data_IF_263308909731
#
_entry.id   IF_263308909731
#
_cell.length_a   1.000
_cell.length_b   1.000
_cell.length_c   1.000
_cell.angle_alpha   90.00
_cell.angle_beta   90.00
_cell.angle_gamma   90.00
#
_symmetry.space_group_name_H-M   'P 1'
#
loop_
_entity.id
_entity.type
_entity.pdbx_description
1 polymer ?
#
# COMPACT_ATOMS: atom_id res chain seq x y z
N UNK A 1 -19.53 -14.41 -57.04
CA UNK A 1 -18.00 -13.84 -55.84
C UNK A 1 -17.83 -13.08 -56.41
N UNK A 2 -17.06 -12.03 -56.26
CA UNK A 2 -16.52 -11.88 -54.85
C UNK A 2 -17.34 -11.20 -53.80
N UNK A 3 -17.30 -11.60 -52.22
CA UNK A 3 -17.23 -10.40 -51.64
C UNK A 3 -17.23 -9.22 -51.56
N UNK A 4 -18.17 -9.21 -49.98
CA UNK A 4 -18.42 -7.52 -49.68
C UNK A 4 -18.01 -7.67 -48.30
N UNK A 5 -17.42 -6.15 -48.55
CA UNK A 5 -16.19 -5.78 -47.54
C UNK A 5 -17.36 -5.19 -46.29
N UNK A 6 -17.28 -5.58 -45.29
CA UNK A 6 -18.42 -4.67 -43.63
C UNK A 6 -17.54 -4.39 -42.88
N UNK A 7 -17.25 -3.51 -43.03
CA UNK A 7 -16.60 -2.73 -41.64
C UNK A 7 -17.65 -3.04 -40.10
N UNK A 8 -16.79 -3.37 -39.23
CA UNK A 8 -17.29 -3.20 -38.13
C UNK A 8 -16.80 -2.21 -36.93
N UNK A 9 -17.34 -1.34 -36.87
CA UNK A 9 -17.27 -0.24 -36.12
C UNK A 9 -16.78 -0.21 -34.50
N UNK A 10 -15.76 -0.45 -34.02
CA UNK A 10 -15.44 -0.39 -31.96
C UNK A 10 -16.46 0.65 -31.40
N UNK A 11 -17.19 0.10 -31.35
CA UNK A 11 -18.38 0.67 -29.84
C UNK A 11 -17.36 0.80 -28.67
N UNK A 12 -16.90 2.08 -27.88
CA UNK A 12 -16.06 2.26 -26.82
C UNK A 12 -17.01 2.26 -25.65
N UNK A 13 -16.66 1.05 -24.84
CA UNK A 13 -17.54 1.26 -23.70
C UNK A 13 -16.77 1.98 -22.81
N UNK A 14 -18.36 2.73 -21.71
CA UNK A 14 -16.91 3.27 -20.90
C UNK A 14 -16.99 2.44 -19.81
N UNK A 15 -15.89 3.25 -19.47
CA UNK A 15 -14.88 2.76 -17.67
C UNK A 15 -15.89 3.14 -16.52
N UNK A 16 -16.48 2.32 -15.64
CA UNK A 16 -17.12 2.16 -14.40
C UNK A 16 -15.98 2.56 -13.46
N UNK A 17 -16.66 3.74 -12.95
CA UNK A 17 -15.75 4.92 -11.91
C UNK A 17 -15.02 4.27 -10.73
N UNK A 18 -13.24 4.21 -10.70
CA UNK A 18 -12.72 4.13 -9.87
C UNK A 18 -11.63 5.79 -9.91
N UNK A 19 -11.51 6.36 -8.31
CA UNK A 19 -11.24 7.62 -8.85
C UNK A 19 -9.99 7.66 -8.22
N UNK A 20 -9.39 7.53 -9.49
CA UNK A 20 -7.42 7.91 -9.94
C UNK A 20 -6.94 9.12 -8.22
N UNK A 21 -6.45 8.30 -7.54
CA UNK A 21 -5.73 8.72 -6.58
C UNK A 21 -5.18 10.30 -6.54
N UNK A 22 -5.80 11.25 -5.90
CA UNK A 22 -4.74 12.62 -6.49
C UNK A 22 -3.28 12.65 -6.05
N UNK A 23 -2.42 13.48 -6.93
CA UNK A 23 -1.35 14.10 -6.44
C UNK A 23 -1.28 15.46 -5.83
N UNK A 24 -0.48 15.14 -4.66
CA UNK A 24 -0.24 16.34 -3.84
C UNK A 24 0.73 17.52 -4.11
N UNK A 25 0.95 17.85 -5.41
CA UNK A 25 0.95 19.04 -6.08
C UNK A 25 0.44 19.99 -6.10
N UNK A 26 0.67 21.46 -5.51
CA UNK A 26 0.09 23.06 -5.86
C UNK A 26 0.64 23.71 -5.50
N UNK A 27 0.60 24.32 -7.16
CA UNK A 27 1.18 25.56 -7.21
C UNK A 27 0.81 26.88 -6.72
N UNK A 28 1.66 27.24 -5.72
CA UNK A 28 1.81 28.36 -4.71
C UNK A 28 2.36 29.33 -5.82
N UNK A 29 1.46 31.36 -5.67
CA UNK A 29 1.78 31.95 -6.50
C UNK A 29 3.19 32.86 -6.12
N UNK A 30 4.14 33.03 -6.67
CA UNK A 30 5.56 33.91 -7.11
C UNK A 30 5.52 34.39 -5.77
N UNK A 31 6.09 34.37 -4.22
CA UNK A 31 7.23 34.81 -3.68
C UNK A 31 7.37 34.49 -2.07
N UNK A 32 8.49 34.08 -2.15
CA UNK A 32 9.52 33.68 -0.92
C UNK A 32 9.77 32.17 -0.99
N UNK A 33 10.96 32.10 -2.05
CA UNK A 33 11.95 31.29 -1.63
C UNK A 33 11.57 29.48 -1.48
N UNK A 34 12.54 29.33 -2.85
CA UNK A 34 12.45 27.67 -3.00
C UNK A 34 12.11 26.82 -2.09
N UNK A 35 11.15 25.79 -2.19
CA UNK A 35 11.08 25.01 -1.11
C UNK A 35 10.33 23.91 -1.35
N UNK A 36 10.53 22.85 -2.04
CA UNK A 36 10.08 21.63 -2.05
C UNK A 36 11.53 21.22 -0.87
N UNK A 37 10.58 20.19 -0.37
CA UNK A 37 11.45 19.18 0.79
C UNK A 37 12.95 19.10 0.38
N UNK A 38 13.93 20.21 0.80
CA UNK A 38 15.42 20.17 0.38
C UNK A 38 15.51 19.30 1.62
N UNK A 39 15.93 18.69 1.80
CA UNK A 39 16.86 17.63 2.80
C UNK A 39 17.98 18.24 1.96
N UNK A 40 18.33 19.61 2.93
CA UNK A 40 19.79 20.22 2.58
C UNK A 40 20.77 19.11 3.26
N UNK A 41 21.19 18.04 2.30
CA UNK A 41 22.33 17.08 2.43
C UNK A 41 22.21 15.79 1.76
N UNK A 42 20.65 14.89 1.31
CA UNK A 42 20.48 14.09 1.14
C UNK A 42 19.84 14.08 -0.72
N UNK A 43 20.68 13.05 -1.36
CA UNK A 43 20.41 12.96 -2.43
C UNK A 43 19.41 12.35 -3.51
N UNK A 44 18.14 12.55 -2.50
CA UNK A 44 16.91 12.03 -3.50
C UNK A 44 15.94 13.52 -3.37
N UNK A 45 14.96 12.98 -4.31
CA UNK A 45 14.10 14.29 -4.47
C UNK A 45 12.99 13.02 -4.93
N UNK A 46 11.85 13.07 -3.50
CA UNK A 46 10.48 12.64 -3.10
C UNK A 46 8.88 12.81 -4.04
N UNK A 47 8.90 12.12 -4.56
CA UNK A 47 7.20 12.00 -5.30
C UNK A 47 6.33 11.20 -4.56
N UNK A 48 5.32 11.79 -3.96
CA UNK A 48 4.22 11.13 -2.87
C UNK A 48 3.14 10.86 -3.91
N UNK A 49 2.25 9.89 -3.60
CA UNK A 49 0.71 9.54 -4.70
C UNK A 49 0.69 8.83 -3.19
N UNK A 50 -0.87 9.16 -3.06
CA UNK A 50 -1.69 8.77 -2.30
C UNK A 50 -2.21 7.80 -2.72
N UNK A 51 -1.86 6.42 -1.80
CA UNK A 51 -2.61 5.19 -2.32
C UNK A 51 -4.48 4.98 -1.80
N UNK A 52 -5.38 4.51 -2.68
CA UNK A 52 -6.05 3.93 -2.27
C UNK A 52 -6.08 3.07 -1.31
N UNK A 53 -6.97 3.76 -0.05
CA UNK A 53 -7.59 2.80 1.03
C UNK A 53 -7.19 1.66 1.10
N UNK A 54 -5.31 1.89 1.42
CA UNK A 54 -4.96 0.02 1.34
C UNK A 54 -4.64 -0.03 3.00
N UNK A 55 -5.51 0.49 4.39
CA UNK A 55 -5.97 0.09 5.60
C UNK A 55 -5.49 -1.40 5.88
N UNK A 56 -4.37 -0.98 6.94
CA UNK A 56 -3.20 -2.03 6.93
C UNK A 56 -3.04 -3.11 7.05
N UNK A 57 -2.51 -4.52 7.17
CA UNK A 57 -2.70 -5.77 7.18
C UNK A 57 -3.61 -6.53 8.91
N UNK A 58 -3.84 -5.18 8.96
CA UNK A 58 -4.56 -6.42 10.82
C UNK A 58 -5.54 -7.07 10.98
N UNK A 59 -6.69 -7.27 9.67
CA UNK A 59 -8.37 -7.69 9.64
C UNK A 59 -7.78 -9.29 8.71
N UNK A 60 -8.38 -10.20 9.72
CA UNK A 60 -8.59 -11.53 8.43
C UNK A 60 -9.93 -11.09 8.36
N UNK A 61 -10.31 -11.13 7.59
CA UNK A 61 -11.51 -11.16 6.54
C UNK A 61 -12.14 -11.89 5.72
N UNK A 62 -13.30 -11.99 5.88
CA UNK A 62 -14.12 -13.53 5.06
C UNK A 62 -15.37 -13.29 4.73
N UNK A 63 -15.18 -13.29 3.13
CA UNK A 63 -16.14 -12.99 2.34
C UNK A 63 -16.97 -13.97 1.64
N UNK A 64 -18.56 -13.78 2.09
CA UNK A 64 -19.24 -15.04 0.90
C UNK A 64 -19.98 -14.99 -0.32
N UNK A 65 -18.92 -15.54 -0.89
CA UNK A 65 -19.23 -15.31 -2.42
C UNK A 65 -20.40 -16.38 -2.66
N UNK A 66 -21.41 -15.89 -2.83
CA UNK A 66 -22.38 -16.78 -2.71
C UNK A 66 -22.31 -17.29 -4.38
N UNK A 67 -22.15 -18.54 -5.14
CA UNK A 67 -23.01 -19.42 -6.35
C UNK A 67 -23.99 -21.01 -5.98
N UNK A 68 -24.73 -20.86 -6.90
CA UNK A 68 -25.36 -20.07 -7.80
C UNK A 68 -27.06 -20.33 -7.64
N UNK A 69 -27.58 -18.97 -8.58
CA UNK A 69 -29.18 -18.98 -8.50
C UNK A 69 -29.58 -18.79 -10.81
N UNK A 70 -29.45 -19.55 -10.63
CA UNK A 70 -29.80 -20.31 -12.25
C UNK A 70 -29.10 -20.95 -13.32
N UNK A 71 -29.48 -22.28 -13.94
CA UNK A 71 -28.55 -22.88 -14.58
C UNK A 71 -29.63 -22.68 -16.11
N UNK A 72 -28.79 -21.83 -16.90
CA UNK A 72 -28.91 -21.95 -17.64
C UNK A 72 -27.31 -21.72 -18.69
N UNK A 73 -26.98 -23.29 -18.88
CA UNK A 73 -25.60 -23.12 -19.13
C UNK A 73 -24.99 -22.31 -19.71
N UNK A 74 -23.36 -22.37 -19.12
CA UNK A 74 -22.00 -21.70 -19.72
C UNK A 74 -21.06 -23.02 -18.66
N UNK A 75 -20.79 -23.64 -19.87
CA UNK A 75 -19.39 -24.70 -19.05
C UNK A 75 -18.05 -23.81 -19.20
N UNK A 76 -17.69 -23.25 -18.50
CA UNK A 76 -16.26 -21.96 -18.85
C UNK A 76 -15.96 -21.26 -17.69
N UNK A 77 -14.85 -22.07 -16.79
CA UNK A 77 -13.88 -21.15 -16.57
C UNK A 77 -13.74 -19.94 -15.82
N UNK A 78 -13.23 -20.03 -14.46
CA UNK A 78 -13.13 -19.04 -13.19
C UNK A 78 -12.45 -17.35 -13.72
N UNK A 79 -14.07 -16.62 -13.23
CA UNK A 79 -13.93 -15.16 -13.35
C UNK A 79 -13.68 -14.60 -12.16
N UNK A 80 -12.99 -14.37 -11.46
CA UNK A 80 -12.86 -13.70 -10.16
C UNK A 80 -13.25 -12.21 -10.98
N UNK A 81 -13.76 -11.11 -10.18
CA UNK A 81 -14.40 -10.11 -10.34
C UNK A 81 -12.94 -8.88 -11.21
N UNK A 82 -12.80 -8.82 -12.61
CA UNK A 82 -12.02 -8.01 -13.46
C UNK A 82 -12.74 -6.71 -12.90
N UNK A 83 -12.20 -5.71 -12.14
CA UNK A 83 -11.86 -4.68 -12.20
C UNK A 83 -12.07 -3.80 -10.73
N UNK A 84 -11.21 -2.42 -10.18
CA UNK A 84 -11.36 -2.18 -9.27
C UNK A 84 -10.99 -2.49 -7.39
N UNK A 85 -9.72 -1.98 -7.33
CA UNK A 85 -9.51 -1.28 -5.97
C UNK A 85 -9.43 -2.49 -5.26
N UNK A 86 -8.87 -3.65 -4.84
CA UNK A 86 -8.71 -4.86 -3.94
C UNK A 86 -8.28 -3.90 -2.99
N UNK A 87 -8.27 -3.50 -2.05
CA UNK A 87 -7.80 -3.05 -0.79
C UNK A 87 -7.78 -4.29 0.33
N UNK A 88 -6.47 -4.49 0.80
CA UNK A 88 -6.07 -5.37 1.71
C UNK A 88 -6.91 -5.39 3.30
N UNK A 89 -7.39 -4.25 3.48
CA UNK A 89 -7.86 -4.19 4.94
C UNK A 89 -9.68 -4.51 5.05
N UNK A 90 -9.75 -4.83 6.60
CA UNK A 90 -11.26 -5.30 6.46
C UNK A 90 -12.44 -4.23 6.35
N UNK A 91 -12.37 -3.00 5.76
CA UNK A 91 -12.98 -1.68 5.86
C UNK A 91 -12.51 -1.61 4.13
N UNK A 92 -11.57 -2.10 3.44
CA UNK A 92 -11.56 -2.17 1.74
C UNK A 92 -12.81 -3.06 1.47
N UNK A 93 -12.62 -4.35 1.74
CA UNK A 93 -13.08 -5.87 1.83
C UNK A 93 -14.70 -5.57 2.10
N UNK A 94 -15.12 -5.10 3.11
CA UNK A 94 -16.60 -4.74 3.75
C UNK A 94 -17.25 -3.20 2.57
N UNK A 95 -16.23 -2.41 1.65
CA UNK A 95 -16.51 -1.72 0.66
C UNK A 95 -17.00 -2.52 -0.21
N UNK A 96 -15.76 -3.30 -0.72
CA UNK A 96 -16.08 -4.02 -1.94
C UNK A 96 -16.73 -5.13 -2.12
N UNK A 97 -17.32 -5.66 -0.94
CA UNK A 97 -18.44 -6.55 -0.70
C UNK A 97 -19.44 -5.80 -0.84
N UNK A 98 -19.99 -4.44 -0.19
CA UNK A 98 -20.95 -3.71 -0.57
C UNK A 98 -21.49 -3.29 -1.70
N UNK A 99 -20.68 -2.60 -3.12
CA UNK A 99 -20.59 -2.58 -3.95
C UNK A 99 -20.84 -3.30 -4.79
N UNK A 100 -20.63 -5.03 -4.59
CA UNK A 100 -20.64 -6.01 -5.59
C UNK A 100 -22.29 -6.69 -4.85
N UNK A 101 -22.64 -6.18 -4.31
CA UNK A 101 -24.10 -7.05 -3.26
C UNK A 101 -23.90 -8.13 -2.57
N UNK A 102 -22.48 -8.19 -1.45
CA UNK A 102 -22.07 -9.70 -1.13
C UNK A 102 -22.13 -9.26 0.57
N UNK A 103 -22.63 -9.99 1.36
CA UNK A 103 -22.40 -10.46 2.33
C UNK A 103 -21.13 -10.42 2.75
N UNK A 104 -20.45 -9.41 3.74
CA UNK A 104 -18.77 -9.62 4.34
C UNK A 104 -18.98 -9.87 5.55
N UNK A 105 -18.30 -10.84 6.54
CA UNK A 105 -17.79 -10.87 7.63
C UNK A 105 -16.56 -10.68 8.10
N UNK A 106 -16.04 -9.72 8.87
CA UNK A 106 -14.92 -9.28 9.03
C UNK A 106 -14.88 -8.97 10.58
N UNK A 107 -13.57 -10.27 10.66
CA UNK A 107 -12.62 -10.58 11.87
C UNK A 107 -11.74 -9.78 12.53
N UNK A 108 -11.94 -8.62 13.50
CA UNK A 108 -11.49 -7.90 13.97
C UNK A 108 -11.00 -8.19 15.33
N UNK A 109 -9.59 -7.92 15.86
CA UNK A 109 -9.13 -7.95 16.95
C UNK A 109 -9.93 -7.05 17.59
N UNK A 110 -10.63 -7.67 19.57
CA UNK A 110 -11.10 -6.52 20.15
C UNK A 110 -10.47 -5.01 20.39
N UNK A 111 -9.10 -5.42 20.25
CA UNK A 111 -8.11 -4.32 20.28
C UNK A 111 -7.53 -3.20 19.29
N UNK A 112 -8.54 -3.35 17.85
CA UNK A 112 -8.45 -2.57 17.05
C UNK A 112 -8.76 -0.99 16.96
N UNK A 113 -8.56 -0.18 16.36
CA UNK A 113 -8.40 1.01 16.63
C UNK A 113 -10.08 1.34 16.44
N UNK A 114 -10.93 2.29 16.91
CA UNK A 114 -12.07 2.46 17.30
C UNK A 114 -12.88 2.77 15.85
N UNK A 115 -11.83 3.52 15.36
CA UNK A 115 -12.43 3.88 13.75
C UNK A 115 -12.56 2.97 12.26
N UNK A 116 -11.59 2.29 12.66
CA UNK A 116 -11.52 0.91 11.71
C UNK A 116 -13.03 -0.05 11.99
N UNK A 117 -13.20 0.08 13.00
CA UNK A 117 -14.43 -1.24 13.23
C UNK A 117 -15.53 -0.14 12.91
N UNK A 118 -15.61 0.84 13.09
CA UNK A 118 -16.68 2.40 13.04
C UNK A 118 -16.88 2.40 11.32
N UNK A 119 -15.88 2.10 10.59
CA UNK A 119 -15.80 2.53 9.46
C UNK A 119 -16.06 0.83 8.73
N UNK A 120 -15.77 -0.06 9.04
CA UNK A 120 -15.96 -1.10 8.81
C UNK A 120 -17.64 -1.66 9.00
N UNK A 121 -18.11 -1.28 10.06
CA UNK A 121 -19.41 -1.49 9.82
C UNK A 121 -20.51 -0.38 9.28
N UNK A 122 -19.68 0.54 8.79
CA UNK A 122 -20.86 1.74 8.23
C UNK A 122 -20.58 1.15 6.54
N UNK A 123 -19.85 0.46 6.11
CA UNK A 123 -20.04 -0.23 5.02
C UNK A 123 -20.59 -1.63 5.12
N UNK A 124 -21.40 -1.88 5.97
CA UNK A 124 -22.55 -2.96 6.21
C UNK A 124 -21.89 -3.73 6.13
N UNK A 125 -21.20 -4.30 7.06
CA UNK A 125 -20.17 -5.42 7.24
C UNK A 125 -20.49 -6.28 8.85
N UNK A 126 -20.61 -7.86 8.47
CA UNK A 126 -21.01 -8.12 9.58
C UNK A 126 -19.59 -8.47 10.62
N UNK A 127 -18.80 -7.20 11.78
CA UNK A 127 -18.16 -7.42 12.15
C UNK A 127 -17.99 -8.59 13.14
N UNK A 128 -16.96 -9.66 13.69
CA UNK A 128 -17.08 -10.42 14.43
C UNK A 128 -15.41 -10.32 15.30
N UNK A 129 -15.49 -10.00 16.78
CA UNK A 129 -14.24 -9.98 17.28
C UNK A 129 -13.54 -11.29 17.37
N UNK A 130 -12.35 -11.11 17.55
CA UNK A 130 -11.19 -12.18 18.08
C UNK A 130 -10.64 -11.46 19.19
N UNK A 131 -9.75 -12.73 20.02
CA UNK A 131 -9.06 -11.91 20.45
C UNK A 131 -7.92 -11.03 19.57
N UNK A 132 -6.27 -11.15 20.45
CA UNK A 132 -5.34 -10.24 20.04
C UNK A 132 -4.27 -10.78 19.40
N UNK A 133 -3.98 -12.37 19.55
CA UNK A 133 -3.37 -12.72 19.13
C UNK A 133 -3.82 -13.81 17.36
N UNK A 134 -3.29 -14.50 16.66
CA UNK A 134 -3.10 -14.72 15.11
C UNK A 134 -3.97 -16.16 15.61
N UNK A 135 -3.94 -16.71 16.22
CA UNK A 135 -4.71 -17.88 16.66
C UNK A 135 -5.82 -17.91 16.57
N UNK A 136 -6.25 -16.96 17.52
CA UNK A 136 -7.42 -16.75 17.73
C UNK A 136 -8.69 -15.92 16.99
N UNK A 137 -7.94 -15.41 15.91
CA UNK A 137 -8.15 -14.86 14.82
C UNK A 137 -8.32 -15.58 13.48
N UNK A 138 -7.72 -16.59 13.29
CA UNK A 138 -7.75 -18.13 12.21
C UNK A 138 -8.87 -18.94 13.31
N UNK A 139 -9.09 -18.97 14.54
CA UNK A 139 -9.83 -19.45 14.67
C UNK A 139 -11.56 -18.98 14.69
N UNK A 140 -11.71 -17.62 14.96
CA UNK A 140 -12.67 -16.85 14.81
C UNK A 140 -13.28 -17.02 13.11
N UNK A 141 -12.04 -16.71 12.05
CA UNK A 141 -12.30 -17.04 10.79
C UNK A 141 -12.58 -18.38 10.35
N UNK A 142 -12.32 -19.32 11.32
CA UNK A 142 -12.83 -20.69 10.71
C UNK A 142 -14.00 -20.83 11.18
N UNK A 143 -15.09 -20.36 12.51
CA UNK A 143 -15.96 -20.28 12.76
C UNK A 143 -16.89 -19.94 12.05
N UNK A 144 -16.55 -18.64 11.33
CA UNK A 144 -17.46 -17.98 10.80
C UNK A 144 -17.63 -18.89 9.41
N UNK A 145 -16.53 -19.13 8.52
CA UNK A 145 -16.47 -20.21 7.63
C UNK A 145 -17.55 -21.14 8.14
N UNK A 146 -16.98 -21.66 8.58
CA UNK A 146 -18.06 -22.95 9.15
C UNK A 146 -19.47 -22.67 9.23
N UNK A 147 -20.10 -21.88 9.81
CA UNK A 147 -21.64 -21.08 9.95
C UNK A 147 -22.21 -20.67 8.78
N UNK A 148 -21.30 -19.71 8.07
CA UNK A 148 -21.67 -19.28 6.36
C UNK A 148 -21.50 -19.59 5.42
N UNK A 149 -20.25 -20.98 5.44
CA UNK A 149 -19.95 -21.10 3.83
C UNK A 149 -19.23 -20.41 3.59
N UNK A 150 -18.81 -19.49 3.94
CA UNK A 150 -17.87 -18.11 3.24
C UNK A 150 -16.74 -18.28 2.96
N UNK A 151 -15.81 -17.53 1.98
CA UNK A 151 -14.42 -17.99 1.18
C UNK A 151 -13.64 -16.83 2.14
N UNK A 152 -12.45 -17.59 2.76
CA UNK A 152 -11.44 -16.78 3.40
C UNK A 152 -10.92 -15.83 2.53
N UNK A 153 -10.61 -14.70 2.46
CA UNK A 153 -9.90 -13.44 1.79
C UNK A 153 -8.90 -13.47 2.98
N UNK A 154 -7.68 -13.55 2.68
CA UNK A 154 -5.77 -13.35 3.11
C UNK A 154 -6.22 -11.92 3.39
N UNK A 155 -5.65 -10.87 3.84
CA UNK A 155 -5.46 -9.73 3.88
C UNK A 155 -4.29 -9.09 3.36
N UNK A 156 -3.27 -10.25 2.85
CA UNK A 156 -1.92 -9.95 2.07
C UNK A 156 -1.40 -11.46 1.16
N UNK A 157 -1.53 -12.70 1.91
CA UNK A 157 -0.65 -13.44 1.28
C UNK A 157 -1.58 -14.51 0.75
N UNK A 158 -1.87 -14.00 -0.64
CA UNK A 158 -2.64 -14.07 -1.72
C UNK A 158 -1.81 -13.81 -3.34
N UNK A 159 -2.17 -14.77 -4.26
CA UNK A 159 -2.10 -13.86 -5.72
C UNK A 159 -2.62 -12.60 -6.51
N UNK A 160 -3.78 -12.83 -5.92
CA UNK A 160 -4.88 -11.71 -6.52
C UNK A 160 -4.85 -10.49 -5.58
N UNK A 161 -4.47 -10.80 -4.15
CA UNK A 161 -4.26 -9.38 -3.35
C UNK A 161 -3.11 -8.81 -3.63
N UNK A 162 -1.76 -9.32 -3.71
CA UNK A 162 -0.64 -9.22 -4.06
C UNK A 162 -0.85 -8.20 -5.81
N UNK A 163 -1.57 -8.77 -7.04
CA UNK A 163 -1.95 -8.42 -7.74
C UNK A 163 -2.47 -6.26 -8.04
N UNK A 164 -3.72 -6.68 -6.85
CA UNK A 164 -4.30 -6.12 -6.80
C UNK A 164 -3.48 -4.77 -5.93
N UNK A 165 -2.97 -5.06 -4.78
CA UNK A 165 -1.83 -3.94 -4.34
C UNK A 165 -0.72 -3.81 -5.84
N UNK A 166 -0.46 -3.94 -6.82
CA UNK A 166 0.71 -3.80 -7.66
C UNK A 166 -0.01 -2.47 -8.52
N UNK A 167 -0.92 -2.57 -9.23
CA UNK A 167 -2.03 -1.71 -9.42
C UNK A 167 -1.00 -0.34 -8.88
N UNK A 168 -0.94 0.33 -7.63
CA UNK A 168 -0.23 1.44 -7.34
C UNK A 168 0.96 1.42 -7.70
N UNK A 169 1.61 0.64 -7.91
CA UNK A 169 2.80 0.63 -8.69
C UNK A 169 3.04 1.00 -10.11
N UNK A 170 1.87 0.93 -10.82
CA UNK A 170 1.58 0.80 -12.52
C UNK A 170 1.06 2.40 -12.52
N UNK A 171 0.18 2.76 -11.40
CA UNK A 171 -0.25 3.79 -11.56
C UNK A 171 0.92 5.25 -11.32
N UNK A 172 1.60 4.63 -10.25
CA UNK A 172 2.55 5.96 -9.82
C UNK A 172 3.73 5.95 -11.08
N UNK A 173 3.91 5.04 -11.69
CA UNK A 173 4.68 4.75 -12.65
C UNK A 173 4.31 5.69 -14.08
N UNK A 174 3.21 5.98 -14.26
CA UNK A 174 2.47 6.95 -15.36
C UNK A 174 2.05 7.47 -15.30
N UNK A 175 1.76 8.40 -13.57
CA UNK A 175 1.68 9.18 -13.48
C UNK A 175 2.95 10.11 -12.99
N UNK A 176 4.16 9.75 -12.69
CA UNK A 176 5.65 10.57 -12.49
C UNK A 176 5.65 10.43 -14.02
N UNK A 177 6.00 9.94 -14.55
CA UNK A 177 5.86 9.92 -15.89
C UNK A 177 5.40 10.84 -16.66
N UNK A 178 4.12 11.09 -16.53
CA UNK A 178 3.39 12.19 -17.07
C UNK A 178 3.63 13.57 -16.76
N UNK A 179 3.99 13.15 -15.41
CA UNK A 179 4.17 14.79 -14.78
C UNK A 179 5.56 15.26 -15.05
N UNK A 180 6.19 14.29 -15.45
CA UNK A 180 7.78 14.78 -15.67
C UNK A 180 8.20 14.76 -17.25
N UNK A 181 7.11 14.46 -17.98
CA UNK A 181 6.80 14.62 -19.71
C UNK A 181 6.47 16.44 -19.60
N UNK A 182 5.32 16.41 -18.81
CA UNK A 182 4.85 18.09 -18.83
C UNK A 182 5.84 19.12 -18.17
N UNK A 183 6.40 18.65 -17.21
CA UNK A 183 7.57 19.66 -16.56
C UNK A 183 8.74 19.69 -17.91
N UNK A 184 9.31 18.74 -18.52
CA UNK A 184 10.53 19.05 -19.99
C UNK A 184 9.67 19.68 -20.90
N UNK A 185 8.28 19.50 -21.02
CA UNK A 185 7.75 20.25 -22.25
C UNK A 185 8.25 21.84 -21.76
N UNK A 186 7.79 22.25 -20.65
CA UNK A 186 7.82 23.42 -20.35
C UNK A 186 8.63 24.30 -20.22
N UNK A 187 10.10 23.49 -19.69
CA UNK A 187 11.55 24.09 -19.42
C UNK A 187 12.11 24.32 -20.89
N UNK A 188 11.94 23.75 -21.69
CA UNK A 188 12.13 23.80 -23.58
C UNK A 188 13.70 23.10 -23.60
N UNK A 189 13.40 21.81 -22.21
CA UNK A 189 14.46 20.73 -22.51
C UNK A 189 14.18 20.11 -23.09
N UNK A 190 14.34 19.53 -24.47
CA UNK A 190 14.34 18.32 -25.57
C UNK A 190 15.03 17.32 -24.15
N UNK A 191 14.41 16.35 -24.01
CA UNK A 191 15.41 14.81 -22.99
C UNK A 191 14.22 13.98 -22.80
N UNK A 192 14.60 13.08 -22.38
CA UNK A 192 13.75 11.55 -22.16
C UNK A 192 13.29 11.97 -21.23
N UNK A 193 12.17 12.17 -20.54
CA UNK A 193 11.49 11.44 -19.10
C UNK A 193 12.22 10.45 -18.80
N UNK A 194 13.10 10.53 -17.48
CA UNK A 194 14.14 9.48 -16.67
C UNK A 194 13.57 8.62 -15.80
N UNK A 195 11.91 9.17 -15.32
CA UNK A 195 10.81 8.58 -14.89
C UNK A 195 11.39 8.06 -13.44
N UNK A 196 10.99 7.29 -12.71
CA UNK A 196 11.35 7.43 -11.21
C UNK A 196 12.69 5.93 -11.26
N UNK A 197 13.62 6.25 -10.22
CA UNK A 197 14.76 5.44 -9.88
C UNK A 197 14.26 4.49 -9.07
N UNK A 198 13.38 4.94 -8.08
CA UNK A 198 12.67 3.56 -7.28
C UNK A 198 11.40 3.95 -6.63
N UNK A 199 10.97 3.35 -5.93
CA UNK A 199 9.84 3.31 -5.33
C UNK A 199 9.73 2.71 -3.88
N UNK A 200 9.58 2.84 -2.75
CA UNK A 200 9.34 2.08 -1.09
C UNK A 200 8.13 1.97 -0.96
N UNK A 201 7.97 0.89 -0.73
CA UNK A 201 6.60 0.86 0.32
C UNK A 201 6.72 0.48 1.78
N UNK A 202 5.50 0.67 2.50
CA UNK A 202 5.50 -0.11 3.95
C UNK A 202 5.70 -1.81 3.53
N UNK A 203 6.05 -2.27 4.72
CA UNK A 203 5.95 -3.73 4.53
C UNK A 203 5.27 -3.90 5.75
N UNK A 204 4.12 -4.92 5.93
CA UNK A 204 3.71 -5.50 7.15
C UNK A 204 4.10 -7.22 6.31
N UNK A 205 2.79 -7.76 6.35
CA UNK A 205 2.53 -9.13 5.26
C UNK A 205 3.12 -9.16 3.87
N UNK A 206 3.57 -7.84 3.49
CA UNK A 206 4.38 -7.91 2.15
C UNK A 206 3.63 -7.69 1.20
N UNK A 207 2.12 -8.14 1.18
CA UNK A 207 1.40 -8.19 0.06
C UNK A 207 1.55 -6.38 -1.25
N UNK A 208 1.59 -5.45 -0.27
CA UNK A 208 1.46 -4.57 -1.16
C UNK A 208 3.24 -4.33 -1.79
N UNK A 209 4.00 -4.60 -1.01
CA UNK A 209 5.30 -4.79 -1.50
C UNK A 209 5.68 -5.41 -2.78
N UNK A 210 5.41 -6.81 -2.41
CA UNK A 210 5.39 -7.47 -3.67
C UNK A 210 4.78 -7.41 -4.41
N UNK A 211 3.60 -6.78 -4.85
CA UNK A 211 2.75 -6.28 -5.48
C UNK A 211 3.18 -5.27 -6.26
N UNK A 212 3.53 -4.27 -5.86
CA UNK A 212 4.68 -3.24 -6.43
C UNK A 212 5.98 -3.55 -7.27
N UNK A 213 7.00 -4.25 -6.69
CA UNK A 213 7.77 -5.11 -6.95
C UNK A 213 7.66 -5.84 -8.30
N UNK A 214 6.54 -6.53 -8.32
CA UNK A 214 6.44 -7.00 -9.15
C UNK A 214 5.44 -5.99 -10.83
N UNK A 215 5.09 -4.93 -10.33
CA UNK A 215 4.81 -4.23 -11.54
C UNK A 215 5.87 -2.86 -12.13
N UNK A 216 6.88 -3.20 -11.12
CA UNK A 216 8.62 -3.12 -11.85
C UNK A 216 9.38 -3.82 -12.33
N UNK A 217 8.61 -5.04 -12.55
CA UNK A 217 9.90 -5.75 -13.36
C UNK A 217 10.36 -5.63 -14.79
N UNK A 218 11.51 -5.72 -14.89
CA UNK A 218 11.70 -5.41 -16.36
C UNK A 218 12.13 -3.50 -16.90
N UNK A 219 11.59 -3.19 -15.75
CA UNK A 219 11.63 -1.33 -16.07
C UNK A 219 12.55 -0.86 -15.24
N UNK A 220 13.56 -1.39 -14.86
CA UNK A 220 14.53 -0.57 -14.04
C UNK A 220 14.15 -0.05 -12.98
N UNK A 221 13.22 0.19 -12.58
CA UNK A 221 12.74 0.79 -11.22
C UNK A 221 13.26 -0.23 -10.13
N UNK A 222 13.92 0.06 -8.84
CA UNK A 222 13.83 -0.91 -7.67
C UNK A 222 13.11 -0.44 -6.99
N UNK A 223 12.48 -1.40 -6.03
CA UNK A 223 11.57 -1.34 -5.30
C UNK A 223 12.21 -2.07 -3.82
N UNK A 224 11.87 -0.94 -2.88
CA UNK A 224 12.49 -1.08 -1.17
C UNK A 224 11.41 -1.38 0.04
N UNK A 225 11.44 -1.66 0.85
CA UNK A 225 10.36 -2.16 1.82
C UNK A 225 10.89 -1.43 3.06
N UNK A 226 10.15 -0.90 3.41
CA UNK A 226 10.08 -0.48 5.18
C UNK A 226 9.51 -0.83 5.99
N UNK A 227 10.28 -0.79 7.62
CA UNK A 227 9.28 -1.49 8.37
C UNK A 227 9.40 -0.88 9.97
N UNK A 228 8.80 -1.24 10.67
CA UNK A 228 9.18 -0.57 12.09
C UNK A 228 10.36 -1.69 12.69
N UNK A 229 11.21 -0.53 13.39
CA UNK A 229 12.12 -1.93 13.71
C UNK A 229 11.48 -2.17 15.48
N UNK A 230 10.41 -1.61 15.99
CA UNK A 230 9.65 -2.06 17.66
C UNK A 230 9.50 -3.03 17.68
N UNK A 231 10.12 -3.91 18.63
CA UNK A 231 9.58 -5.29 19.28
C UNK A 231 9.93 -6.69 18.01
N UNK A 232 10.89 -6.24 17.07
CA UNK A 232 10.96 -7.36 15.78
C UNK A 232 9.86 -6.74 14.61
N UNK A 233 8.91 -6.19 14.55
CA UNK A 233 8.16 -5.42 13.14
C UNK A 233 8.59 -5.14 12.33
N UNK A 234 10.15 -5.50 12.49
CA UNK A 234 11.07 -5.94 11.07
C UNK A 234 11.90 -7.15 11.02
N UNK A 235 10.33 -7.59 10.83
CA UNK A 235 10.87 -8.99 10.73
C UNK A 235 11.06 -9.69 8.95
N UNK A 236 10.76 -9.14 8.17
CA UNK A 236 10.87 -8.93 6.54
C UNK A 236 12.46 -8.51 6.29
N UNK A 237 12.76 -7.37 7.12
CA UNK A 237 14.25 -7.47 7.01
C UNK A 237 15.05 -8.14 7.54
N UNK A 238 15.03 -8.84 8.64
CA UNK A 238 15.69 -9.73 9.30
C UNK A 238 16.04 -10.30 8.41
N UNK A 239 14.40 -11.45 8.00
CA UNK A 239 14.41 -12.47 7.55
C UNK A 239 15.31 -12.33 5.58
N UNK A 240 15.29 -11.41 5.14
CA UNK A 240 15.69 -11.11 3.95
C UNK A 240 17.16 -10.49 4.00
N UNK A 241 17.59 -10.21 4.98
CA UNK A 241 19.77 -10.24 5.11
C UNK A 241 19.94 -11.49 5.80
N UNK A 242 18.78 -12.58 6.39
CA UNK A 242 19.12 -13.37 6.94
C UNK A 242 19.22 -14.79 6.04
N UNK A 243 18.20 -14.57 4.86
CA UNK A 243 18.05 -15.39 4.01
C UNK A 243 17.10 -16.18 4.45
N UNK A 244 16.10 -16.19 5.39
CA UNK A 244 15.23 -17.07 5.49
C UNK A 244 13.67 -16.26 6.24
N UNK A 245 12.50 -16.61 5.62
CA UNK A 245 11.17 -15.93 6.24
C UNK A 245 11.21 -16.10 7.57
N UNK A 246 10.95 -14.92 8.34
CA UNK A 246 10.41 -15.09 9.78
C UNK A 246 9.09 -15.18 9.76
N UNK A 247 8.21 -16.24 9.78
CA UNK A 247 6.73 -16.61 9.89
C UNK A 247 6.11 -16.07 10.94
N UNK A 248 7.08 -15.23 12.78
CA UNK A 248 5.87 -14.52 13.36
C UNK A 248 6.76 -13.50 13.91
N UNK A 249 5.69 -12.71 14.15
CA UNK A 249 5.84 -11.78 14.86
C UNK A 249 5.03 -10.60 16.01
N UNK A 250 5.12 -10.43 17.25
CA UNK A 250 4.39 -9.87 18.04
C UNK A 250 4.91 -8.79 18.32
N UNK A 251 4.49 -7.61 17.91
CA UNK A 251 4.64 -5.76 18.01
C UNK A 251 3.40 -5.31 18.57
N UNK A 252 3.85 -4.36 19.41
CA UNK A 252 2.79 -3.12 19.73
C UNK A 252 3.14 -1.59 18.83
N UNK A 253 4.33 -1.87 17.50
CA UNK A 253 4.48 0.03 16.93
C UNK A 253 3.29 0.12 16.80
N UNK A 254 3.62 1.72 16.54
CA UNK A 254 2.67 2.64 16.54
C UNK A 254 2.16 2.96 14.75
N UNK A 255 2.51 1.99 14.10
CA UNK A 255 2.52 1.28 12.85
C UNK A 255 1.70 0.10 12.99
N UNK A 256 0.16 0.18 13.03
CA UNK A 256 -0.52 -0.88 13.95
C UNK A 256 -0.27 -1.79 12.22
N UNK A 257 -0.83 -0.73 11.13
CA UNK A 257 -1.52 -1.96 9.93
C UNK A 257 0.36 -2.97 9.73
N UNK A 258 1.29 -2.56 10.27
CA UNK A 258 2.08 -3.47 10.01
C UNK A 258 2.69 -5.03 11.09
N UNK A 259 2.01 -5.35 11.79
CA UNK A 259 1.81 -5.78 13.06
C UNK A 259 2.12 -7.20 12.50
N UNK A 260 2.13 -7.62 11.41
CA UNK A 260 1.69 -9.12 10.65
C UNK A 260 3.24 -9.29 9.81
N UNK A 261 3.48 -10.75 9.72
CA UNK A 261 4.91 -11.23 9.29
C UNK A 261 4.78 -11.33 7.99
N UNK A 262 5.99 -11.34 7.08
CA UNK A 262 5.76 -11.60 5.85
C UNK A 262 5.70 -12.79 5.20
N UNK A 263 4.40 -12.28 4.37
CA UNK A 263 2.92 -14.04 3.85
C UNK A 263 4.49 -15.20 3.19
N UNK A 264 3.79 -16.00 2.73
CA UNK A 264 4.67 -17.17 2.26
C UNK A 264 5.15 -16.61 0.43
N UNK A 265 3.79 -15.94 -0.23
CA UNK A 265 3.71 -15.60 -1.82
C UNK A 265 4.33 -14.52 -1.69
N UNK A 266 4.20 -13.30 -0.64
CA UNK A 266 5.07 -11.94 -0.51
C UNK A 266 6.71 -11.87 -0.85
N UNK A 267 6.67 -13.72 0.20
CA UNK A 267 8.43 -13.67 0.20
C UNK A 267 8.66 -14.68 -1.08
N UNK A 268 8.76 -15.16 -1.77
CA UNK A 268 8.72 -15.50 -2.93
C UNK A 268 9.08 -14.70 -3.53
N UNK A 269 8.06 -13.36 -3.86
CA UNK A 269 8.81 -12.17 -4.73
C UNK A 269 9.37 -11.37 -4.24
N UNK A 270 9.95 -10.87 -2.80
CA UNK A 270 10.90 -10.19 -2.63
C UNK A 270 11.73 -10.95 -2.37
N UNK A 271 12.28 -12.01 -1.56
CA UNK A 271 13.61 -12.87 -1.35
C UNK A 271 13.99 -13.55 -2.44
N UNK A 272 13.27 -15.24 -2.97
CA UNK A 272 12.87 -15.98 -3.91
C UNK A 272 13.15 -15.67 -5.57
N UNK A 273 12.53 -14.95 -6.01
CA UNK A 273 12.40 -13.70 -7.25
C UNK A 273 13.80 -12.74 -7.23
N UNK A 274 13.72 -12.43 -6.27
CA UNK A 274 15.19 -10.73 -6.16
C UNK A 274 14.60 -9.78 -6.69
N UNK A 275 12.87 -9.55 -6.17
CA UNK A 275 12.46 -8.27 -6.86
C UNK A 275 12.15 -7.20 -6.02
N UNK A 276 12.94 -7.44 -4.53
CA UNK A 276 13.24 -6.48 -3.88
C UNK A 276 14.77 -5.68 -3.75
N UNK A 277 14.88 -4.81 -4.06
CA UNK A 277 16.31 -3.90 -3.83
C UNK A 277 17.34 -4.50 -2.31
N UNK A 278 16.31 -4.08 -1.62
CA UNK A 278 16.38 -3.83 0.33
C UNK A 278 15.34 -3.87 0.96
N UNK A 279 15.80 -3.91 2.09
CA UNK A 279 14.82 -3.88 3.13
C UNK A 279 15.30 -2.87 4.25
N UNK A 280 14.53 -2.11 5.10
CA UNK A 280 15.01 -1.07 5.61
C UNK A 280 14.13 -0.82 6.90
N UNK A 281 14.70 -0.42 7.70
CA UNK A 281 13.70 -0.46 9.18
C UNK A 281 13.65 1.23 9.68
N UNK A 282 12.77 1.24 10.60
CA UNK A 282 13.15 3.35 11.39
C UNK A 282 12.32 2.92 13.17
N UNK A 283 12.55 3.75 13.71
CA UNK A 283 11.80 3.73 14.97
C UNK A 283 11.10 4.10 15.15
N UNK A 284 9.81 4.43 16.06
CA UNK A 284 8.69 4.82 16.28
C UNK A 284 8.76 6.33 16.48
N UNK A 285 9.92 6.97 16.74
CA UNK A 285 10.24 8.88 16.63
C UNK A 285 9.89 9.26 15.97
N UNK A 286 10.70 8.17 14.95
CA UNK A 286 11.16 8.52 13.12
C UNK A 286 10.10 8.45 12.56
N UNK A 287 9.13 7.63 12.89
CA UNK A 287 7.84 7.03 11.83
C UNK A 287 6.90 8.63 12.60
N UNK A 288 6.65 9.05 13.68
CA UNK A 288 5.69 10.17 14.06
C UNK A 288 6.56 11.78 13.61
N UNK A 289 7.73 11.58 13.14
CA UNK A 289 8.54 12.68 12.64
C UNK A 289 8.27 13.07 11.27
N UNK A 290 8.04 11.56 10.78
CA UNK A 290 7.85 11.76 9.38
C UNK A 290 6.47 11.90 9.05
N UNK A 291 5.26 11.37 10.04
CA UNK A 291 3.82 11.61 10.26
C UNK A 291 3.41 13.11 10.54
N UNK A 292 4.64 13.88 11.22
CA UNK A 292 4.69 15.62 11.24
C UNK A 292 4.46 16.20 10.25
N UNK A 293 5.69 15.81 9.75
CA UNK A 293 6.50 16.19 8.23
C UNK A 293 5.33 16.31 7.18
N UNK A 294 4.90 15.45 7.02
CA UNK A 294 3.34 14.74 6.09
C UNK A 294 2.86 15.96 5.96
N UNK A 295 2.04 15.70 7.42
CA UNK A 295 0.71 16.97 7.84
C UNK A 295 1.38 18.23 8.27
N UNK A 296 2.14 18.76 8.72
CA UNK A 296 2.45 20.49 8.58
C UNK A 296 3.16 20.80 6.90
N UNK A 297 3.65 19.85 6.02
CA UNK A 297 4.39 20.34 5.06
C UNK A 297 3.58 19.67 3.63
N UNK A 298 2.91 18.20 3.32
CA UNK A 298 1.91 18.19 2.65
C UNK A 298 0.48 18.07 2.66
N UNK A 299 0.09 18.80 3.91
CA UNK A 299 -1.70 18.85 4.52
C UNK A 299 -2.11 17.72 4.39
N UNK A 300 -1.44 16.74 4.23
CA UNK A 300 -2.19 15.12 4.28
C UNK A 300 -2.50 14.57 5.53
N UNK A 301 -3.59 14.05 5.77
CA UNK A 301 -4.01 13.25 6.96
C UNK A 301 -3.97 11.83 6.35
N UNK A 302 -2.08 11.20 7.34
CA UNK A 302 -1.16 10.01 7.07
C UNK A 302 -1.76 9.07 8.09
N UNK A 303 -1.83 8.08 7.97
CA UNK A 303 -1.75 7.20 9.18
C UNK A 303 -0.18 6.78 9.60
N UNK A 304 0.82 6.37 10.66
CA UNK A 304 1.88 5.93 10.83
C UNK A 304 2.23 4.78 10.13
N UNK A 305 1.67 3.86 9.98
CA UNK A 305 1.95 2.71 8.76
C UNK A 305 2.29 3.29 7.59
N UNK A 306 1.80 4.48 6.83
CA UNK A 306 2.07 5.32 5.74
C UNK A 306 3.02 6.20 5.91
N UNK A 307 3.68 6.43 6.69
CA UNK A 307 4.84 7.32 6.76
C UNK A 307 6.36 6.69 7.49
N UNK A 308 6.06 5.16 7.82
CA UNK A 308 7.50 4.42 7.48
C UNK A 308 8.51 4.20 6.39
N UNK A 309 7.99 4.71 5.10
CA UNK A 309 8.65 4.62 3.79
C UNK A 309 9.39 5.99 4.01
N UNK A 310 8.89 7.34 4.24
CA UNK A 310 9.29 8.56 4.11
C UNK A 310 10.59 8.70 5.09
N UNK A 311 10.04 7.71 6.59
CA UNK A 311 10.99 7.63 7.93
C UNK A 311 12.17 7.40 7.28
N UNK A 312 12.01 5.97 6.45
CA UNK A 312 13.51 5.48 6.16
C UNK A 312 14.17 6.23 5.17
N UNK A 313 13.56 7.00 4.57
CA UNK A 313 14.08 8.54 3.47
C UNK A 313 14.86 8.85 4.16
N UNK A 314 14.05 9.49 5.21
CA UNK A 314 14.81 10.39 6.47
C UNK A 314 16.01 10.54 6.83
N UNK A 315 15.54 9.28 7.44
CA UNK A 315 16.20 8.71 8.81
C UNK A 315 17.20 7.63 8.75
N UNK A 316 17.52 6.82 7.42
CA UNK A 316 18.05 5.26 8.04
C UNK A 316 19.10 5.75 6.85
N UNK A 317 20.16 5.83 8.03
CA UNK A 317 22.01 6.25 7.28
C UNK A 317 22.50 4.73 6.50
N UNK A 318 21.42 3.59 6.17
CA UNK A 318 22.04 2.50 5.79
C UNK A 318 21.15 2.91 4.14
N UNK A 319 20.54 3.08 4.11
CA UNK A 319 19.52 3.78 2.61
C UNK A 319 20.07 5.22 2.42
N UNK A 320 20.10 5.71 2.85
CA UNK A 320 20.68 7.21 2.20
C UNK A 320 22.44 7.24 2.04
N UNK A 321 22.94 6.60 2.55
CA UNK A 321 24.46 6.31 2.02
C UNK A 321 24.65 5.63 0.99
N UNK A 322 23.71 4.46 0.52
CA UNK A 322 23.49 3.57 -0.75
C UNK A 322 23.26 4.54 -1.77
N UNK A 323 22.01 5.42 -1.76
CA UNK A 323 21.40 6.60 -2.58
C UNK A 323 22.42 7.06 -2.78
N UNK A 324 23.16 7.94 -1.78
CA UNK A 324 24.30 8.95 -2.06
C UNK A 324 25.32 8.45 -3.41
N UNK A 325 26.02 7.03 -3.07
CA UNK A 325 26.58 6.06 -4.02
C UNK A 325 27.14 6.07 -5.16
N UNK A 326 25.48 5.60 -5.48
CA UNK A 326 24.38 5.77 -6.49
C UNK A 326 23.98 6.32 -7.45
N UNK A 327 23.60 7.34 -6.87
CA UNK A 327 22.49 8.51 -7.10
C UNK A 327 23.28 9.23 -8.42
N UNK A 328 24.79 9.48 -7.96
CA UNK A 328 25.42 10.58 -8.42
C UNK A 328 25.23 12.04 -8.37
N UNK A 329 25.58 12.37 -9.29
CA UNK A 329 24.96 14.61 -8.90
C UNK A 329 23.45 14.61 -8.80
N UNK A 330 22.81 13.87 -9.90
CA UNK A 330 21.59 14.09 -9.78
C UNK A 330 20.05 13.92 -8.87
N UNK A 331 20.92 13.02 -8.06
CA UNK A 331 19.97 12.31 -7.04
C UNK A 331 19.26 11.54 -7.82
N UNK A 332 18.68 10.86 -6.94
CA UNK A 332 17.13 9.79 -7.60
C UNK A 332 15.77 10.48 -6.79
N UNK A 333 15.33 9.87 -8.29
CA UNK A 333 13.59 10.34 -8.38
C UNK A 333 12.94 9.51 -7.67
N UNK A 334 12.59 9.16 -6.09
CA UNK A 334 12.23 8.08 -5.31
C UNK A 334 10.61 8.36 -4.93
N UNK A 335 9.70 7.29 -5.05
CA UNK A 335 8.63 7.23 -5.38
C UNK A 335 8.07 6.83 -3.90
N UNK A 336 7.42 7.68 -3.12
CA UNK A 336 7.04 6.95 -1.67
C UNK A 336 5.08 6.40 -2.13
N UNK A 337 5.11 5.52 -1.63
CA UNK A 337 4.01 4.99 -1.34
C UNK A 337 2.87 5.21 0.56
N UNK A 338 1.93 5.96 0.20
CA UNK A 338 1.13 6.76 1.38
C UNK A 338 0.41 5.33 1.58
N UNK A 339 -0.23 4.63 2.09
CA UNK A 339 -0.71 3.36 1.91
C UNK A 339 -1.92 3.49 2.42
N UNK A 340 -2.15 4.44 3.74
CA UNK A 340 -3.47 4.93 4.19
C UNK A 340 -3.64 6.47 5.42
N UNK A 341 -4.58 6.69 5.02
CA UNK A 341 -5.38 7.84 6.77
C UNK A 341 -5.84 7.48 7.53
N UNK A 342 -6.55 6.04 7.96
CA UNK A 342 -6.84 5.68 8.94
C UNK A 342 -6.76 6.03 10.14
N UNK A 343 -6.36 7.34 10.58
CA UNK A 343 -6.03 7.74 11.98
C UNK A 343 -7.31 8.62 12.75
N UNK A 344 -7.20 8.51 13.96
CA UNK A 344 -8.71 9.11 14.34
C UNK A 344 -7.63 10.86 14.93
N UNK A 345 -8.12 11.91 15.16
CA UNK A 345 -8.01 13.35 15.43
C UNK A 345 -7.21 13.12 17.28
N UNK A 346 -7.80 12.03 18.18
CA UNK A 346 -7.44 12.16 18.92
C UNK A 346 -5.95 11.65 19.04
N UNK A 347 -5.93 10.17 18.47
CA UNK A 347 -4.48 9.66 18.52
C UNK A 347 -3.28 10.29 17.66
N UNK A 348 -3.99 11.01 16.59
CA UNK A 348 -3.01 12.19 16.38
C UNK A 348 -2.50 13.20 17.52
N UNK A 349 -3.40 13.71 18.25
CA UNK A 349 -2.91 14.71 19.13
C UNK A 349 -2.40 14.06 20.45
N UNK A 350 -2.78 12.44 20.90
CA UNK A 350 -1.49 12.22 21.78
C UNK A 350 -0.44 11.96 21.21
N UNK A 351 0.32 11.75 19.86
CA UNK A 351 1.01 11.11 19.53
C UNK A 351 2.45 12.72 19.05
N UNK A 352 1.49 13.86 19.24
CA UNK A 352 2.41 15.11 18.84
C UNK A 352 2.38 15.64 20.07
N UNK A 353 1.26 15.64 21.05
CA UNK A 353 1.13 16.15 22.25
C UNK A 353 2.06 15.62 23.47
N UNK A 354 3.37 14.96 22.99
CA UNK A 354 4.27 14.40 23.74
C UNK A 354 5.84 15.39 24.22
N UNK A 355 5.68 16.46 23.05
CA UNK A 355 6.66 17.93 23.79
C UNK A 355 6.47 18.71 24.67
N UNK A 356 6.21 18.12 25.82
CA UNK A 356 6.33 18.91 27.08
C UNK A 356 7.36 18.42 27.92
N UNK A 357 8.64 18.55 28.28
CA UNK A 357 9.28 19.94 28.72
C UNK A 357 10.83 19.87 28.46
N UNK A 358 11.20 21.41 27.80
CA UNK A 358 12.56 22.05 28.03
C UNK A 358 12.02 23.48 28.23
#
# INVERSE_FOLDING_TARGET
MPAADAGLGGGGAQGGGAARAPDARRDEPDAVGDGVAGADGGGARGHAVGGADGGGAEDAAVVQVREPAARRGVQGEGRVPRGGEAGAGGGALALAARENGIAAHIVMPTISVPQKIAATKGYGANVVFSGSTSVEREEAAARVIAETGARLVPPYDHPDIMLGQGTVGLELQDQVAEMMAAAASKSGMGGAAKGLDAIMTPCGGGGMLSGVALSCEGTGIRVFGAEPSYQGADDGKRGYYAGARVPSVSTLTVADGLRTPVGAHPWAVIYERRLVAGMYSVTEEEIVAAMRLVLERCKMVVEPSACVPLAVALFDEEFRGMVEREAGEGGWDLGLVFSGGNVGVDAIGSMFGGTKEA
#
